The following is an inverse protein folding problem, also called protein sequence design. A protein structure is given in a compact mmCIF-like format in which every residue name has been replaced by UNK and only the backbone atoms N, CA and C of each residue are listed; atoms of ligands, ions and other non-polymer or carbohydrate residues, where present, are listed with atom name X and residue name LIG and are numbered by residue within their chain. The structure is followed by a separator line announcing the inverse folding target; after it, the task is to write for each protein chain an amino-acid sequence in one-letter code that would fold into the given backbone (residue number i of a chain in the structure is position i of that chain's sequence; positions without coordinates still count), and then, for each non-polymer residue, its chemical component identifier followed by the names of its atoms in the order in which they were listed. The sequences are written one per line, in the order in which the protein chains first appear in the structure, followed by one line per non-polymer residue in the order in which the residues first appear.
data_IF_426629989545
#
_entry.id   IF_426629989545
#
_cell.length_a   1.000
_cell.length_b   1.000
_cell.length_c   1.000
_cell.angle_alpha   90.00
_cell.angle_beta   90.00
_cell.angle_gamma   90.00
#
_symmetry.space_group_name_H-M   'P 1'
#
loop_
_entity.id
_entity.type
_entity.pdbx_description
1 polymer ?
#
# COMPACT_ATOMS: atom_id res chain seq x y z
N UNK A 1 4.05 8.74 7.72
CA UNK A 1 4.40 9.36 9.28
C UNK A 1 5.52 8.11 9.84
N UNK A 2 4.60 7.29 10.19
CA UNK A 2 5.78 6.38 11.07
C UNK A 2 6.52 5.55 9.54
N UNK A 3 6.16 4.95 9.11
CA UNK A 3 6.70 4.55 7.86
C UNK A 3 8.71 5.66 7.46
N UNK A 4 8.43 7.00 7.60
CA UNK A 4 9.37 7.62 7.60
C UNK A 4 10.28 7.75 8.63
N UNK A 5 9.50 7.60 9.66
CA UNK A 5 10.29 7.80 11.05
C UNK A 5 11.28 6.14 11.01
N UNK A 6 10.36 5.15 10.88
CA UNK A 6 11.08 3.69 10.70
C UNK A 6 12.34 3.98 9.36
N UNK A 7 12.02 4.56 8.11
CA UNK A 7 13.31 4.76 7.49
C UNK A 7 14.40 5.44 7.60
N UNK A 8 14.11 6.03 8.29
CA UNK A 8 15.43 6.29 8.86
C UNK A 8 16.16 5.59 10.01
N UNK A 9 15.53 5.03 10.82
CA UNK A 9 16.42 3.93 11.77
C UNK A 9 16.39 2.83 10.51
N UNK A 10 16.67 2.39 9.94
CA UNK A 10 16.39 0.96 9.19
C UNK A 10 17.30 1.19 7.73
N UNK A 11 18.57 0.41 7.41
CA UNK A 11 19.05 0.67 5.98
C UNK A 11 18.52 -0.60 4.68
N UNK A 12 17.77 -1.28 5.00
CA UNK A 12 18.03 -2.40 4.41
C UNK A 12 16.57 -3.20 4.28
N UNK A 13 15.79 -3.36 4.95
CA UNK A 13 13.83 -3.96 5.27
C UNK A 13 13.08 -2.61 4.25
N UNK A 14 12.39 -3.13 3.89
CA UNK A 14 11.16 -2.74 2.92
C UNK A 14 10.12 -2.07 3.89
N UNK A 15 9.72 -1.21 3.43
CA UNK A 15 8.52 -0.28 4.05
C UNK A 15 7.06 -0.02 3.55
N UNK A 16 6.05 -1.17 3.79
CA UNK A 16 5.14 -1.41 3.07
C UNK A 16 3.98 -0.48 3.49
N UNK A 17 3.15 -0.22 2.78
CA UNK A 17 1.64 0.32 3.17
C UNK A 17 0.49 -0.78 3.27
N UNK A 18 -0.16 -1.19 4.52
CA UNK A 18 -0.94 -2.28 4.46
C UNK A 18 -2.10 -1.51 5.24
N UNK A 19 -3.05 -0.53 4.30
CA UNK A 19 -3.06 0.24 3.17
C UNK A 19 -2.82 1.71 3.58
N UNK A 20 -3.00 1.82 2.23
CA UNK A 20 -3.54 3.56 2.04
C UNK A 20 -4.88 3.71 1.59
N UNK A 21 -5.56 4.30 2.12
CA UNK A 21 -7.08 4.12 1.59
C UNK A 21 -7.14 5.57 0.24
N UNK A 22 -6.85 5.15 -0.88
CA UNK A 22 -7.43 5.71 -2.28
C UNK A 22 -8.45 6.67 -2.58
N UNK A 23 -9.68 6.85 -1.57
CA UNK A 23 -10.90 7.21 -2.32
C UNK A 23 -10.59 8.79 -2.13
N UNK A 24 -10.57 9.81 -2.86
CA UNK A 24 -9.93 11.54 -3.04
C UNK A 24 -10.62 11.73 -1.70
N UNK A 25 -11.91 11.92 -1.21
CA UNK A 25 -12.31 12.66 0.59
C UNK A 25 -11.33 12.26 1.35
N UNK A 26 -10.67 10.70 1.91
CA UNK A 26 -9.60 10.59 2.53
C UNK A 26 -8.20 11.31 2.05
N UNK A 27 -7.22 11.31 0.94
CA UNK A 27 -6.78 11.46 0.38
C UNK A 27 -6.12 11.89 -1.19
N UNK A 28 -6.20 13.56 -1.36
CA UNK A 28 -6.25 13.67 -2.69
C UNK A 28 -5.19 13.16 -3.13
N UNK A 29 -5.22 12.53 -5.02
CA UNK A 29 -4.19 11.44 -5.74
C UNK A 29 -2.72 12.26 -5.54
N UNK A 30 -2.86 13.51 -5.74
CA UNK A 30 -1.72 14.54 -5.97
C UNK A 30 -0.67 14.17 -4.70
N UNK A 31 -1.47 14.22 -3.29
CA UNK A 31 -0.83 14.06 -1.87
C UNK A 31 -0.23 12.67 -1.69
N UNK A 32 -0.84 11.75 -2.07
CA UNK A 32 -0.67 10.27 -2.61
C UNK A 32 0.52 10.25 -2.89
N UNK A 33 0.47 10.62 -4.38
CA UNK A 33 1.80 10.78 -5.21
C UNK A 33 3.16 11.39 -4.68
N UNK A 34 3.03 12.39 -4.08
CA UNK A 34 4.06 13.10 -3.00
C UNK A 34 4.26 12.71 -2.10
N UNK A 35 3.47 12.10 -0.94
CA UNK A 35 4.09 11.16 -0.11
C UNK A 35 4.79 9.93 -0.21
N UNK A 36 4.24 8.97 -0.74
CA UNK A 36 4.87 7.98 -1.33
C UNK A 36 6.40 7.84 -2.34
N UNK A 37 6.66 9.26 -3.23
CA UNK A 37 7.55 9.52 -3.79
C UNK A 37 8.95 9.91 -2.53
N UNK A 38 8.10 11.00 -1.63
CA UNK A 38 9.17 11.43 -0.66
C UNK A 38 9.29 10.04 0.12
N UNK A 39 8.53 9.29 0.51
CA UNK A 39 9.00 8.41 1.78
C UNK A 39 9.84 7.44 0.61
N UNK A 40 9.85 7.24 -0.79
CA UNK A 40 10.21 6.12 -1.31
C UNK A 40 12.21 7.01 -1.45
N UNK A 41 11.92 8.10 -1.56
CA UNK A 41 13.48 9.09 -1.35
C UNK A 41 14.23 8.90 -0.29
N UNK A 42 13.47 9.02 0.69
CA UNK A 42 14.02 8.87 2.53
C UNK A 42 14.23 7.95 2.39
N UNK A 43 13.66 6.36 1.92
CA UNK A 43 13.85 5.60 2.16
C UNK A 43 15.35 4.72 1.77
N UNK A 44 15.53 5.41 0.34
CA UNK A 44 16.56 5.08 -0.89
C UNK A 44 15.88 3.63 -1.76
N UNK A 45 14.34 3.98 -1.76
CA UNK A 45 13.98 3.03 -2.87
C UNK A 45 13.36 1.49 -2.44
N UNK A 46 13.07 1.69 -0.82
CA UNK A 46 12.22 0.48 -0.25
C UNK A 46 10.91 0.45 0.21
N UNK A 47 10.00 1.10 -0.64
CA UNK A 47 8.69 1.19 -0.28
C UNK A 47 7.91 0.41 -0.93
N UNK A 48 6.82 -0.11 -0.77
CA UNK A 48 6.14 -1.10 -1.29
C UNK A 48 4.68 -0.01 -1.26
N UNK A 49 4.17 -0.12 -2.13
CA UNK A 49 2.51 1.21 -2.17
C UNK A 49 1.50 0.16 -2.32
N UNK A 50 0.67 -0.19 -1.17
CA UNK A 50 -0.23 -0.92 -0.86
C UNK A 50 -1.59 -0.24 -0.88
N UNK A 51 -2.34 -0.21 -1.47
CA UNK A 51 -3.32 0.53 -1.30
C UNK A 51 -4.56 -0.10 -1.21
N UNK A 52 -6.03 0.52 -1.07
CA UNK A 52 -7.32 -0.22 -1.22
C UNK A 52 -8.29 0.99 -0.56
N UNK A 53 -10.00 0.90 -1.08
CA UNK A 53 -10.93 0.93 -0.90
C UNK A 53 -11.61 2.04 0.52
N UNK A 54 -11.06 1.04 1.26
CA UNK A 54 -11.92 1.18 2.55
C UNK A 54 -13.09 0.37 2.52
N UNK A 55 -13.50 -0.15 3.74
CA UNK A 55 -14.72 -1.12 3.74
C UNK A 55 -15.56 -0.83 5.34
N UNK A 56 -15.08 -0.35 6.67
CA UNK A 56 -15.96 0.27 7.74
C UNK A 56 -17.00 1.34 7.06
N UNK A 57 -18.18 1.05 7.60
CA UNK A 57 -19.47 2.32 7.55
C UNK A 57 -18.90 3.68 8.38
N UNK A 58 -18.09 3.40 9.15
CA UNK A 58 -17.18 4.32 10.23
C UNK A 58 -16.30 5.19 9.41
N UNK A 59 -15.22 4.61 8.75
CA UNK A 59 -14.57 5.38 7.89
C UNK A 59 -15.37 6.01 6.74
N UNK A 60 -15.87 5.06 5.92
CA UNK A 60 -16.86 5.39 4.59
C UNK A 60 -17.59 7.04 4.71
N UNK A 61 -18.41 6.76 5.41
CA UNK A 61 -19.77 7.74 6.33
C UNK A 61 -18.97 8.70 6.66
N UNK A 62 -17.74 8.83 7.27
CA UNK A 62 -16.99 10.23 8.19
C UNK A 62 -16.65 10.97 7.28
N UNK A 63 -16.05 10.35 5.79
CA UNK A 63 -15.34 11.15 4.88
C UNK A 63 -16.62 11.46 3.73
N UNK A 64 -18.05 11.07 3.73
CA UNK A 64 -18.81 11.20 3.11
C UNK A 64 -18.62 10.20 1.82
N UNK A 65 -18.11 9.41 1.93
CA UNK A 65 -18.00 8.46 1.22
C UNK A 65 -18.99 7.47 0.41
N UNK A 66 -19.87 7.28 -0.52
CA UNK A 66 -20.57 6.36 -0.56
C UNK A 66 -20.04 5.12 -0.94
N UNK A 67 -20.46 3.42 -0.14
CA UNK A 67 -19.77 2.62 -0.11
C UNK A 67 -19.76 1.97 -1.76
N UNK A 68 -21.18 2.13 -2.06
CA UNK A 68 -21.02 1.85 -3.66
C UNK A 68 -20.41 2.26 -4.62
N UNK A 69 -19.84 3.39 -4.66
CA UNK A 69 -18.58 4.21 -5.10
C UNK A 69 -17.23 4.13 -4.95
N UNK A 70 -16.67 3.63 -3.74
CA UNK A 70 -15.60 3.18 -3.01
C UNK A 70 -14.49 2.27 -3.67
N UNK A 71 -14.70 1.47 -4.97
CA UNK A 71 -14.17 0.70 -5.98
C UNK A 71 -13.58 1.56 -6.84
N UNK A 72 -15.14 2.43 -7.31
CA UNK A 72 -14.32 2.94 -8.43
C UNK A 72 -13.27 4.54 -8.39
N UNK A 73 -13.81 4.92 -7.44
CA UNK A 73 -13.05 5.67 -6.33
C UNK A 73 -11.68 5.52 -6.32
N UNK A 74 -11.30 4.21 -6.07
CA UNK A 74 -9.69 3.39 -5.46
C UNK A 74 -9.09 3.33 -7.20
N UNK A 75 -9.88 2.96 -8.05
CA UNK A 75 -9.57 2.38 -9.63
C UNK A 75 -9.18 3.06 -9.77
N UNK A 76 -9.51 4.86 -9.96
CA UNK A 76 -9.41 5.86 -10.41
C UNK A 76 -8.47 7.06 -9.80
N UNK A 77 -8.47 6.49 -8.75
CA UNK A 77 -7.34 7.57 -7.80
C UNK A 77 -5.75 7.11 -8.29
N UNK A 78 -5.76 5.13 -7.99
CA UNK A 78 -4.71 4.47 -8.31
C UNK A 78 -3.56 4.76 -9.55
N UNK A 79 -4.63 4.60 -10.69
CA UNK A 79 -3.90 5.03 -11.96
C UNK A 79 -3.51 6.19 -11.90
N UNK A 80 -4.18 7.37 -11.47
CA UNK A 80 -3.34 8.69 -12.06
C UNK A 80 -2.52 8.98 -10.64
N UNK A 81 -2.28 7.96 -9.82
CA UNK A 81 -1.44 8.17 -8.69
C UNK A 81 0.21 7.73 -9.29
N UNK A 82 -0.60 6.65 -10.07
CA UNK A 82 0.88 5.96 -10.77
C UNK A 82 1.42 6.64 -11.85
N UNK A 83 0.34 7.31 -12.56
CA UNK A 83 1.04 8.25 -13.44
C UNK A 83 1.56 9.56 -13.13
N UNK A 84 0.99 9.74 -12.12
CA UNK A 84 1.67 11.35 -11.37
C UNK A 84 3.27 10.74 -11.16
N UNK A 85 3.69 9.72 -10.46
CA UNK A 85 5.14 9.35 -10.41
C UNK A 85 5.72 9.18 -11.63
N UNK A 86 5.47 8.85 -12.79
CA UNK A 86 6.03 8.96 -13.94
C UNK A 86 5.77 9.44 -14.36
N UNK A 87 5.09 10.15 -14.98
CA UNK A 87 4.61 11.14 -16.55
C UNK A 87 5.40 12.40 -15.80
N UNK A 88 5.90 13.47 -16.92
CA UNK A 88 6.41 14.92 -17.37
C UNK A 88 6.62 15.38 -17.85
N UNK A 89 5.83 16.17 -18.34
CA UNK A 89 4.68 16.45 -17.25
C UNK A 89 3.28 15.36 -16.92
N UNK A 90 3.06 15.53 -16.13
CA UNK A 90 1.23 14.40 -15.98
C UNK A 90 0.55 15.68 -16.88
N UNK A 91 -0.75 14.45 -17.50
CA UNK A 91 -1.48 15.25 -18.85
C UNK A 91 -2.27 15.84 -17.89
N UNK A 92 -2.60 15.83 -16.81
CA UNK A 92 -4.13 16.21 -16.08
C UNK A 92 -4.93 15.09 -15.67
N UNK A 93 -6.15 15.18 -15.64
CA UNK A 93 -7.58 14.47 -15.52
C UNK A 93 -8.38 14.81 -15.26
N UNK A 94 -9.50 15.03 -16.19
CA UNK A 94 -10.91 15.17 -15.59
C UNK A 94 -12.10 14.19 -15.32
N UNK A 95 -11.75 13.57 -14.24
CA UNK A 95 -11.96 12.53 -13.39
C UNK A 95 -13.86 12.21 -12.95
N UNK A 96 -14.25 11.33 -12.67
CA UNK A 96 -15.86 11.29 -11.79
C UNK A 96 -15.46 12.02 -10.36
N UNK A 97 -14.18 11.40 -9.76
CA UNK A 97 -14.10 11.46 -8.52
C UNK A 97 -13.01 12.89 -8.10
N UNK A 98 -11.84 13.23 -8.97
CA UNK A 98 -11.06 14.15 -9.14
C UNK A 98 -10.78 14.23 -9.88
N UNK A 99 -10.20 15.71 -9.77
CA UNK A 99 -9.97 16.66 -11.44
C UNK A 99 -8.52 17.37 -11.09
N UNK A 100 -7.54 17.60 -11.94
CA UNK A 100 -6.26 18.24 -11.74
C UNK A 100 -5.53 18.60 -13.15
N UNK A 101 -5.78 19.65 -13.30
CA UNK A 101 -4.88 20.07 -14.51
C UNK A 101 -3.58 19.63 -14.95
N UNK A 102 -3.11 19.97 -15.97
CA UNK A 102 -1.68 19.64 -16.57
C UNK A 102 -0.92 19.78 -15.30
N UNK A 103 0.34 19.46 -14.77
CA UNK A 103 1.25 19.91 -13.82
C UNK A 103 1.88 18.80 -13.87
N UNK A 104 3.08 19.24 -12.71
CA UNK A 104 3.89 18.25 -12.21
C UNK A 104 3.50 18.51 -10.74
N UNK A 105 3.56 16.67 -10.53
CA UNK A 105 3.24 16.42 -9.04
C UNK A 105 4.37 16.03 -8.61
N UNK A 106 5.77 16.42 -7.37
CA UNK A 106 6.52 16.29 -7.25
C UNK A 106 6.76 15.89 -5.33
N UNK A 107 7.91 15.49 -5.22
CA UNK A 107 9.06 14.60 -6.02
C UNK A 107 8.59 13.58 -6.95
N UNK A 108 9.83 12.84 -7.56
CA UNK A 108 9.51 11.90 -8.44
C UNK A 108 10.00 10.36 -7.36
N UNK A 109 10.13 9.43 -7.44
CA UNK A 109 10.32 8.48 -6.86
C UNK A 109 12.00 7.74 -7.25
N UNK A 110 12.33 7.41 -6.43
CA UNK A 110 13.72 6.73 -7.05
C UNK A 110 13.27 5.27 -7.66
N UNK A 111 12.52 4.69 -7.25
CA UNK A 111 12.01 3.35 -7.95
C UNK A 111 11.51 3.43 -9.44
N UNK A 112 12.06 3.03 -9.85
CA UNK A 112 11.23 2.96 -11.91
C UNK A 112 10.66 1.67 -11.92
N UNK A 113 9.50 1.94 -12.50
CA UNK A 113 8.66 3.73 -13.00
C UNK A 113 8.41 4.22 -11.27
N UNK A 114 7.42 3.21 -10.74
CA UNK A 114 7.05 3.90 -9.26
C UNK A 114 7.20 2.47 -8.39
N UNK A 115 7.54 2.95 -7.18
CA UNK A 115 7.00 1.77 -5.85
C UNK A 115 6.00 0.59 -6.56
N UNK A 116 6.36 -0.88 -5.85
CA UNK A 116 5.47 -1.82 -6.55
C UNK A 116 4.21 -1.84 -5.69
N UNK A 117 3.19 -1.77 -6.70
CA UNK A 117 1.97 -1.45 -6.12
C UNK A 117 0.83 -3.12 -5.68
N UNK A 118 0.73 -2.33 -4.45
CA UNK A 118 -0.55 -3.61 -3.62
C UNK A 118 -1.19 -3.74 -3.58
N UNK A 119 -2.66 -4.28 -3.39
CA UNK A 119 -4.16 -4.04 -3.30
C UNK A 119 -4.46 -5.27 -2.04
N UNK A 120 -5.09 -4.59 -1.02
CA UNK A 120 -5.85 -5.40 -0.03
C UNK A 120 -6.63 -5.93 -0.42
N UNK A 121 -7.36 -7.38 -0.46
CA UNK A 121 -7.90 -8.66 -0.85
C UNK A 121 -8.71 -9.42 0.08
N UNK A 122 -9.58 -9.09 0.46
CA UNK A 122 -10.31 -9.96 1.54
C UNK A 122 -11.09 -11.03 0.70
N UNK A 123 -11.65 -11.09 -0.19
CA UNK A 123 -12.01 -12.28 -0.56
C UNK A 123 -11.90 -12.61 -2.27
N UNK A 124 -11.90 -13.61 -2.80
CA UNK A 124 -11.71 -14.21 -4.40
C UNK A 124 -11.87 -12.88 -5.23
N UNK A 125 -12.99 -12.07 -5.12
CA UNK A 125 -13.22 -11.00 -6.56
C UNK A 125 -12.06 -9.90 -6.38
N UNK A 126 -11.89 -9.90 -5.13
CA UNK A 126 -10.45 -8.72 -5.04
C UNK A 126 -9.11 -9.51 -5.67
N UNK A 127 -8.86 -10.30 -5.28
CA UNK A 127 -8.15 -11.08 -6.16
C UNK A 127 -7.83 -10.89 -7.67
N UNK A 128 -8.75 -11.34 -7.74
CA UNK A 128 -9.10 -11.46 -9.63
C UNK A 128 -8.71 -9.85 -10.11
N UNK A 129 -9.63 -8.95 -9.18
CA UNK A 129 -9.00 -8.26 -9.48
C UNK A 129 -8.21 -7.56 -9.67
N UNK A 130 -7.01 -7.96 -8.84
CA UNK A 130 -5.55 -7.41 -8.57
C UNK A 130 -4.85 -7.89 -9.92
N UNK A 131 -5.26 -9.59 -9.87
CA UNK A 131 -4.72 -10.20 -11.20
C UNK A 131 -4.72 -9.43 -12.78
N UNK A 132 -6.43 -8.92 -12.70
CA UNK A 132 -6.63 -8.08 -13.94
C UNK A 132 -5.75 -6.47 -14.45
N UNK A 133 -5.14 -6.38 -12.70
CA UNK A 133 -4.77 -4.99 -12.85
C UNK A 133 -3.29 -4.90 -12.64
N UNK A 134 -2.69 -6.49 -12.80
CA UNK A 134 -1.46 -6.18 -12.42
C UNK A 134 -0.60 -5.63 -10.99
N UNK A 135 -1.48 -6.09 -9.88
CA UNK A 135 -1.64 -5.58 -8.50
C UNK A 135 -0.97 -6.70 -7.55
N UNK A 136 -0.06 -6.94 -6.92
CA UNK A 136 0.34 -7.05 -5.87
C UNK A 136 -0.69 -7.52 -4.86
N UNK A 137 -1.55 -8.90 -4.63
CA UNK A 137 -2.61 -9.10 -3.73
C UNK A 137 -1.93 -9.65 -2.13
N UNK A 138 -2.48 -8.53 -1.08
CA UNK A 138 -2.43 -8.71 0.19
C UNK A 138 -3.55 -9.57 0.49
N UNK A 139 -3.44 -10.87 1.08
CA UNK A 139 -4.64 -11.74 1.66
C UNK A 139 -4.90 -11.91 3.24
N UNK A 140 -5.24 -12.48 3.47
CA UNK A 140 -4.91 -13.28 5.09
C UNK A 140 -5.04 -14.90 4.79
N UNK A 141 -4.44 -15.00 5.76
CA UNK A 141 -4.30 -16.83 6.09
C UNK A 141 -5.37 -17.25 6.81
N UNK A 142 -6.33 -16.74 6.44
CA UNK A 142 -7.81 -17.09 7.42
C UNK A 142 -8.03 -18.89 6.58
N UNK A 143 -7.50 -19.20 5.79
CA UNK A 143 -7.40 -20.42 4.95
C UNK A 143 -6.81 -21.34 4.82
N UNK A 144 -7.57 -22.66 4.54
CA UNK A 144 -6.34 -24.04 4.91
C UNK A 144 -5.36 -23.22 3.69
N UNK A 145 -4.24 -23.84 3.76
CA UNK A 145 -2.86 -24.18 2.52
C UNK A 145 -3.53 -24.50 1.24
N UNK A 146 -4.56 -25.72 1.38
CA UNK A 146 -4.82 -26.32 0.31
C UNK A 146 -6.35 -25.63 -0.78
N UNK A 147 -6.83 -24.87 0.06
CA UNK A 147 -7.59 -23.65 -0.50
C UNK A 147 -6.75 -22.34 -0.67
N UNK A 148 -5.34 -22.25 -0.22
CA UNK A 148 -4.62 -21.08 -0.52
C UNK A 148 -4.10 -21.56 -2.28
N UNK A 149 -3.72 -22.53 -2.17
CA UNK A 149 -3.36 -22.93 -3.84
C UNK A 149 -4.13 -22.70 -4.82
N UNK A 150 -5.66 -23.21 -4.75
CA UNK A 150 -6.68 -22.61 -5.86
C UNK A 150 -6.66 -21.04 -5.88
N UNK A 151 -6.51 -20.65 -4.83
CA UNK A 151 -6.80 -18.55 -5.20
C UNK A 151 -5.61 -18.56 -5.33
N UNK A 152 -4.00 -19.29 -5.32
CA UNK A 152 -2.86 -18.58 -6.66
C UNK A 152 -2.71 -18.95 -7.70
N UNK A 153 -3.57 -19.89 -7.87
CA UNK A 153 -3.65 -20.62 -9.46
C UNK A 153 -3.99 -19.41 -10.15
N UNK A 154 -5.76 -19.23 -9.40
CA UNK A 154 -6.71 -18.91 -9.90
C UNK A 154 -5.65 -17.39 -10.55
N UNK A 155 -4.83 -16.65 -9.43
CA UNK A 155 -4.67 -15.32 -9.57
C UNK A 155 -3.32 -15.35 -10.60
N UNK A 156 -2.59 -16.57 -10.97
CA UNK A 156 -1.70 -16.11 -11.81
C UNK A 156 -2.51 -16.74 -13.08
N UNK A 157 -3.14 -17.58 -13.31
CA UNK A 157 -4.00 -17.64 -14.58
C UNK A 157 -4.71 -16.41 -15.25
N UNK A 158 -5.63 -15.88 -14.06
CA UNK A 158 -6.13 -14.91 -14.40
C UNK A 158 -4.96 -13.31 -14.71
N UNK A 159 -4.24 -13.38 -14.55
CA UNK A 159 -3.09 -12.22 -14.46
C UNK A 159 -2.11 -12.54 -15.70
N UNK A 160 -2.13 -13.90 -16.12
CA UNK A 160 -1.48 -14.56 -17.67
C UNK A 160 -2.76 -14.34 -18.97
N UNK A 161 -3.62 -14.35 -18.93
CA UNK A 161 -5.07 -14.10 -19.85
C UNK A 161 -5.09 -12.86 -19.90
N UNK A 162 -5.61 -12.06 -18.49
CA UNK A 162 -6.69 -10.87 -18.75
C UNK A 162 -5.88 -9.67 -18.16
N UNK A 163 -4.46 -9.98 -17.85
CA UNK A 163 -3.54 -8.18 -17.12
C UNK A 163 -3.85 -7.42 -18.20
N UNK A 164 -4.27 -6.55 -17.96
CA UNK A 164 -4.20 -4.92 -18.37
C UNK A 164 -3.41 -3.99 -17.20
N UNK A 165 -2.41 -3.67 -17.01
CA UNK A 165 -2.03 -2.79 -15.78
C UNK A 165 -2.75 -1.39 -15.39
N UNK A 166 -2.79 -1.66 -14.29
CA UNK A 166 -3.27 -0.41 -13.45
C UNK A 166 -2.33 0.71 -13.67
N UNK A 167 -0.97 0.29 -13.75
CA UNK A 167 -0.17 1.43 -13.85
C UNK A 167 0.87 1.06 -14.50
N UNK A 168 2.79 1.70 -14.19
CA UNK A 168 3.62 1.74 -15.84
C UNK A 168 4.18 0.60 -15.11
N UNK A 169 3.80 -0.30 -14.35
CA UNK A 169 4.85 -1.87 -13.88
C UNK A 169 3.77 -2.56 -12.95
N UNK A 170 4.01 -4.26 -13.47
CA UNK A 170 3.04 -4.95 -12.64
C UNK A 170 3.58 -5.86 -11.71
N UNK A 171 3.04 -6.04 -10.10
CA UNK A 171 3.39 -6.88 -9.56
C UNK A 171 3.02 -8.28 -9.03
N UNK A 172 3.19 -8.97 -9.94
CA UNK A 172 2.34 -10.68 -9.89
C UNK A 172 3.67 -11.64 -8.30
N UNK A 173 2.75 -10.46 -7.23
CA UNK A 173 3.35 -11.28 -5.93
C UNK A 173 1.44 -10.80 -5.32
N UNK A 174 2.43 -12.29 -4.03
CA UNK A 174 0.81 -12.62 -3.47
C UNK A 174 1.32 -12.73 -1.76
N UNK A 175 1.34 -11.96 -1.29
CA UNK A 175 1.57 -11.59 0.43
C UNK A 175 0.50 -12.29 1.15
N UNK A 176 0.59 -13.68 2.28
CA UNK A 176 -0.71 -13.73 2.99
C UNK A 176 -0.14 -13.06 4.99
N UNK A 177 -0.96 -12.60 5.13
CA UNK A 177 -1.20 -12.00 6.90
C UNK A 177 -1.37 -13.50 7.85
N UNK A 178 -0.52 -13.85 8.50
CA UNK A 178 -0.95 -14.52 9.76
C UNK A 178 -0.41 -14.35 10.82
N UNK A 179 -0.58 -14.96 11.45
CA UNK A 179 -0.06 -14.43 13.50
C UNK A 179 0.89 -15.07 13.18
N UNK A 180 1.63 -14.90 14.62
CA UNK A 180 3.24 -15.05 14.69
C UNK A 180 3.56 -14.72 16.49
N UNK A 181 4.21 -16.00 16.87
CA UNK A 181 4.86 -16.39 18.09
C UNK A 181 5.93 -17.52 18.10
N UNK A 182 6.91 -17.23 17.97
CA UNK A 182 8.10 -18.14 17.68
C UNK A 182 8.51 -18.17 19.18
N UNK A 183 8.93 -19.73 19.60
CA UNK A 183 8.97 -20.13 20.85
C UNK A 183 9.50 -21.39 20.78
N UNK A 184 10.79 -22.23 21.85
CA UNK A 184 11.44 -23.09 21.46
C UNK A 184 10.22 -24.49 22.43
N UNK A 185 9.14 -23.99 23.30
CA UNK A 185 8.16 -24.60 23.92
C UNK A 185 6.94 -23.84 23.10
N UNK A 186 6.12 -24.61 22.40
CA UNK A 186 5.12 -24.80 21.42
C UNK A 186 3.93 -24.22 22.39
N UNK A 187 3.22 -24.36 23.88
CA UNK A 187 2.84 -24.03 24.88
C UNK A 187 3.24 -22.39 25.19
N UNK A 188 4.24 -22.39 25.47
CA UNK A 188 4.28 -20.90 25.50
C UNK A 188 4.05 -20.07 24.05
N UNK A 189 4.77 -20.12 22.95
CA UNK A 189 4.32 -19.80 21.81
C UNK A 189 3.18 -19.63 21.81
N UNK A 190 2.03 -20.46 22.35
CA UNK A 190 0.54 -20.26 22.31
C UNK A 190 0.19 -19.51 23.23
N UNK A 191 0.59 -19.29 24.36
CA UNK A 191 0.34 -18.64 25.24
C UNK A 191 0.54 -16.59 25.33
N UNK A 192 1.41 -16.92 24.88
CA UNK A 192 2.37 -15.50 23.98
C UNK A 192 1.42 -14.86 22.97
N UNK A 193 1.19 -15.84 21.66
CA UNK A 193 0.91 -15.38 21.04
C UNK A 193 -1.10 -15.60 20.55
N UNK A 194 -1.48 -16.38 20.94
CA UNK A 194 -2.89 -16.80 20.18
C UNK A 194 -4.15 -15.69 20.60
N UNK A 195 -3.97 -15.41 21.88
CA UNK A 195 -4.74 -14.16 22.70
C UNK A 195 -4.73 -12.72 21.52
N UNK A 196 -3.45 -12.28 21.68
CA UNK A 196 -3.62 -11.21 20.24
C UNK A 196 -3.92 -11.45 19.10
N UNK A 197 -3.62 -12.62 18.30
CA UNK A 197 -4.19 -12.49 17.24
C UNK A 197 -5.32 -12.72 16.80
N UNK A 198 -5.83 -13.48 17.76
CA UNK A 198 -7.54 -13.87 17.86
C UNK A 198 -8.16 -12.09 18.24
N UNK A 199 -7.60 -11.42 19.16
CA UNK A 199 -8.32 -10.24 19.10
C UNK A 199 -7.89 -9.58 17.94
N UNK A 200 -7.04 -9.67 16.76
CA UNK A 200 -6.99 -8.93 15.85
C UNK A 200 -8.13 -9.02 14.81
N UNK A 201 -8.50 -10.81 15.02
CA UNK A 201 -9.23 -11.28 13.87
C UNK A 201 -10.61 -10.69 14.74
N UNK A 202 -10.96 -10.66 15.61
CA UNK A 202 -12.33 -10.57 16.25
C UNK A 202 -12.18 -8.73 16.21
N UNK A 203 -11.25 -7.83 16.24
CA UNK A 203 -10.85 -6.19 15.82
C UNK A 203 -11.97 -6.60 14.13
N UNK A 204 -11.43 -7.03 13.39
CA UNK A 204 -11.83 -6.94 11.99
C UNK A 204 -13.25 -7.15 11.90
N UNK A 205 -14.05 -8.47 12.33
CA UNK A 205 -14.73 -9.29 12.15
C UNK A 205 -15.92 -7.96 12.87
N UNK A 206 -15.82 -7.05 14.21
CA UNK A 206 -16.22 -5.61 14.59
C UNK A 206 -16.40 -4.89 13.78
N UNK A 207 -15.17 -4.32 12.93
CA UNK A 207 -15.31 -3.26 12.05
C UNK A 207 -15.81 -3.53 10.77
N UNK A 208 -16.00 -4.67 9.82
CA UNK A 208 -16.38 -4.87 8.80
C UNK A 208 -17.62 -6.05 8.62
N UNK A 209 -17.62 -6.54 10.05
CA UNK A 209 -18.64 -7.33 9.49
C UNK A 209 -20.10 -7.70 10.70
N UNK A 210 -19.81 -7.76 12.28
CA UNK A 210 -20.92 -8.37 12.99
C UNK A 210 -21.04 -6.67 13.72
N UNK A 211 -19.86 -6.00 13.97
CA UNK A 211 -20.03 -4.87 15.35
C UNK A 211 -20.58 -4.03 14.67
N UNK A 212 -21.34 -3.59 16.01
CA UNK A 212 -21.73 -1.76 16.13
C UNK A 212 -20.51 -1.51 16.90
N UNK A 213 -19.85 0.22 16.58
CA UNK A 213 -18.87 0.86 16.82
C UNK A 213 -19.45 2.48 17.18
N UNK A 214 -19.13 2.49 18.25
CA UNK A 214 -19.45 3.90 19.14
C UNK A 214 -17.89 4.28 19.48
N UNK A 215 -18.00 5.57 18.51
CA UNK A 215 -16.37 6.37 18.43
C UNK A 215 -16.51 7.18 19.89
N UNK A 216 -14.98 7.08 20.37
CA UNK A 216 -14.62 7.08 22.03
C UNK A 216 -15.41 6.61 23.23
N UNK A 217 -16.54 5.41 22.61
CA UNK A 217 -17.29 4.56 23.78
C UNK A 217 -16.43 3.03 23.90
N UNK A 218 -16.89 1.88 22.09
CA UNK A 218 -16.72 1.25 22.72
C UNK A 218 -15.62 0.49 22.89
N UNK A 219 -14.88 -0.09 23.87
CA UNK A 219 -14.25 -1.20 23.84
C UNK A 219 -14.00 -2.52 23.57
N UNK A 220 -13.03 -2.17 22.05
CA UNK A 220 -12.84 -3.92 21.66
C UNK A 220 -12.85 -5.03 22.28
N UNK A 221 -11.78 -4.75 23.14
CA UNK A 221 -10.90 -5.27 23.74
C UNK A 221 -11.80 -6.23 24.61
N UNK A 222 -12.97 -5.45 25.56
CA UNK A 222 -13.58 -6.60 26.35
C UNK A 222 -14.46 -6.68 25.53
N UNK A 223 -14.88 -6.63 24.69
CA UNK A 223 -15.88 -7.10 23.80
C UNK A 223 -15.24 -8.55 23.61
N UNK A 224 -14.10 -8.79 23.08
CA UNK A 224 -13.14 -9.82 22.84
C UNK A 224 -13.52 -10.71 23.91
N UNK A 225 -12.81 -10.06 25.04
CA UNK A 225 -12.81 -10.96 26.02
C UNK A 225 -14.09 -12.00 26.40
N UNK A 226 -14.96 -10.81 26.81
CA UNK A 226 -16.86 -11.46 27.04
C UNK A 226 -16.37 -12.31 25.80
N UNK A 227 -16.59 -12.35 24.78
CA UNK A 227 -16.58 -13.53 23.57
C UNK A 227 -15.74 -14.92 23.63
N UNK A 228 -14.75 -14.49 23.96
CA UNK A 228 -13.58 -15.35 24.53
C UNK A 228 -14.22 -16.29 25.63
N UNK A 229 -14.82 -15.84 26.94
CA UNK A 229 -15.01 -16.20 27.86
C UNK A 229 -16.07 -17.11 28.06
N UNK A 230 -16.85 -16.57 26.46
CA UNK A 230 -18.32 -17.55 26.71
C UNK A 230 -17.76 -19.05 25.62
N UNK A 231 -17.52 -18.58 24.22
CA UNK A 231 -17.46 -19.06 23.41
C UNK A 231 -16.15 -19.66 22.81
N UNK A 232 -15.36 -19.58 23.85
CA UNK A 232 -13.99 -19.58 23.47
C UNK A 232 -12.58 -19.07 22.57
N UNK A 233 -11.33 -19.37 21.98
CA UNK A 233 -10.71 -18.81 21.24
C UNK A 233 -10.64 -19.33 19.66
N UNK A 234 -11.48 -20.69 19.78
CA UNK A 234 -11.76 -21.49 18.16
C UNK A 234 -12.20 -20.90 17.26
N UNK A 235 -13.39 -20.30 17.19
CA UNK A 235 -14.20 -19.52 16.56
C UNK A 235 -13.48 -18.68 15.44
N UNK A 236 -12.58 -18.08 15.53
CA UNK A 236 -12.07 -17.39 14.75
C UNK A 236 -11.03 -17.61 13.41
N UNK A 237 -11.01 -19.01 13.28
CA UNK A 237 -10.59 -19.85 12.51
C UNK A 237 -9.25 -20.23 12.34
N UNK A 238 -8.47 -20.36 11.10
CA UNK A 238 -6.98 -20.25 10.84
C UNK A 238 -6.49 -19.03 11.33
N UNK A 239 -4.95 -19.56 10.52
CA UNK A 239 -3.95 -18.42 10.61
C UNK A 239 -2.98 -18.79 11.90
N UNK A 240 -2.71 -20.08 12.59
CA UNK A 240 -1.88 -20.08 13.85
C UNK A 240 -1.12 -20.38 12.90
N UNK A 241 -0.67 -21.16 12.04
CA UNK A 241 0.32 -21.60 11.72
C UNK A 241 1.53 -21.27 11.89
N UNK A 242 2.14 -19.95 12.34
CA UNK A 242 3.49 -19.72 12.68
C UNK A 242 3.13 -18.75 14.15
N UNK A 243 2.18 -19.39 15.17
CA UNK A 243 2.56 -19.57 16.28
C UNK A 243 2.69 -20.85 16.76
N UNK A 244 4.39 -21.15 17.21
CA UNK A 244 4.61 -22.39 17.50
C UNK A 244 6.24 -22.31 17.55
N UNK A 245 6.78 -23.39 17.56
CA UNK A 245 8.34 -23.95 17.40
C UNK A 245 8.93 -23.47 16.51
N UNK A 246 10.08 -23.37 15.88
CA UNK A 246 10.74 -22.97 14.61
C UNK A 246 10.70 -23.81 14.09
N UNK A 247 10.15 -25.42 14.02
CA UNK A 247 9.59 -26.27 13.46
C UNK A 247 8.64 -26.72 12.61
N UNK A 248 7.76 -26.28 13.61
CA UNK A 248 6.31 -25.78 13.22
C UNK A 248 6.32 -24.54 12.00
N UNK A 249 7.27 -23.68 12.34
CA UNK A 249 6.95 -22.63 11.26
C UNK A 249 7.79 -22.72 10.22
N UNK A 250 8.65 -23.60 10.08
CA UNK A 250 9.34 -24.05 9.03
C UNK A 250 8.54 -24.55 8.22
N UNK A 251 7.47 -25.99 8.63
CA UNK A 251 7.15 -26.70 7.98
C UNK A 251 5.41 -25.65 7.70
N UNK A 252 5.12 -24.63 7.96
CA UNK A 252 3.92 -23.68 7.43
C UNK A 252 4.20 -23.16 6.96
N UNK A 253 5.54 -22.33 6.82
CA UNK A 253 5.94 -21.28 5.82
C UNK A 253 6.38 -22.51 4.38
N UNK A 254 6.75 -23.78 4.93
CA UNK A 254 7.41 -24.43 3.19
C UNK A 254 5.68 -24.57 2.74
N UNK A 255 4.94 -25.28 3.10
CA UNK A 255 3.69 -25.22 3.08
C UNK A 255 2.93 -24.17 2.29
N UNK A 256 2.93 -23.20 2.49
CA UNK A 256 2.74 -21.68 1.86
C UNK A 256 3.67 -21.61 0.47
N UNK A 257 4.97 -21.69 0.71
CA UNK A 257 5.63 -21.62 -0.05
C UNK A 257 5.58 -22.73 -1.89
N UNK A 258 4.86 -23.83 -1.23
CA UNK A 258 4.89 -24.88 -2.21
C UNK A 258 3.56 -24.89 -2.56
N UNK A 259 2.71 -24.20 -2.11
CA UNK A 259 1.62 -23.66 -2.60
C UNK A 259 1.70 -22.20 -3.67
N UNK A 260 2.81 -21.48 -3.50
CA UNK A 260 3.00 -20.48 -4.64
C UNK A 260 2.59 -19.37 -3.38
N UNK A 261 2.69 -19.28 -2.27
CA UNK A 261 2.96 -17.86 -1.08
C UNK A 261 4.44 -17.71 -1.79
N UNK A 262 4.56 -15.79 -2.31
CA UNK A 262 5.70 -15.34 -2.44
C UNK A 262 6.12 -14.52 -1.09
N UNK A 263 5.39 -14.06 -0.41
CA UNK A 263 5.67 -13.47 1.25
C UNK A 263 4.46 -13.49 2.37
N UNK A 264 4.81 -13.83 3.21
CA UNK A 264 4.30 -14.08 4.38
C UNK A 264 4.52 -13.20 5.72
N UNK A 265 3.20 -12.06 5.82
CA UNK A 265 3.22 -11.26 6.84
C UNK A 265 2.72 -11.12 7.93
N UNK A 266 3.99 -11.04 9.16
CA UNK A 266 3.32 -11.90 10.73
C UNK A 266 2.58 -9.99 10.98
N UNK A 267 1.44 -10.70 11.57
CA UNK A 267 1.10 -9.68 12.74
C UNK A 267 1.72 -10.16 14.44
N UNK A 268 2.44 -8.99 14.22
CA UNK A 268 3.19 -9.11 15.75
C UNK A 268 2.32 -8.57 16.66
N UNK A 269 1.90 -7.04 16.61
CA UNK A 269 1.09 -5.88 17.84
C UNK A 269 0.08 -6.39 17.51
N UNK A 270 -0.64 -7.53 18.14
CA UNK A 270 -2.40 -7.63 18.55
C UNK A 270 -2.18 -7.66 20.02
N UNK A 271 -3.54 -7.15 20.30
CA UNK A 271 -4.16 -7.26 21.70
C UNK A 271 -3.10 -6.76 22.59
N UNK A 272 -2.55 -7.44 23.82
CA UNK A 272 -1.69 -7.40 24.92
C UNK A 272 -0.29 -8.12 24.97
N UNK A 273 0.02 -8.40 23.53
CA UNK A 273 1.49 -9.04 23.28
C UNK A 273 2.43 -7.91 24.08
N UNK A 274 3.33 -8.28 24.74
CA UNK A 274 4.25 -7.74 25.64
C UNK A 274 5.62 -7.92 24.45
N UNK A 275 6.31 -6.68 24.50
CA UNK A 275 7.67 -5.80 23.64
C UNK A 275 7.96 -6.85 23.50
N UNK A 276 8.58 -7.56 24.71
CA UNK A 276 10.17 -7.85 24.91
C UNK A 276 10.03 -9.62 24.09
N UNK A 277 8.31 -10.33 24.42
CA UNK A 277 7.92 -11.38 23.86
C UNK A 277 8.40 -11.13 22.45
N UNK A 278 7.99 -10.16 21.77
CA UNK A 278 7.55 -9.99 20.26
C UNK A 278 9.21 -10.00 19.73
N UNK A 279 10.26 -9.13 20.50
CA UNK A 279 11.36 -9.44 20.32
C UNK A 279 12.28 -10.52 20.49
N UNK A 280 11.99 -11.38 21.39
CA UNK A 280 12.31 -12.59 21.15
C UNK A 280 11.99 -13.53 20.28
N UNK A 281 10.80 -13.35 19.98
CA UNK A 281 10.31 -14.16 18.58
C UNK A 281 10.69 -13.99 17.41
N UNK A 282 11.24 -12.77 17.55
CA UNK A 282 11.63 -12.12 15.90
C UNK A 282 13.03 -12.68 15.76
N UNK A 283 13.96 -12.56 16.86
CA UNK A 283 15.55 -12.88 16.76
C UNK A 283 15.17 -14.21 16.57
N UNK A 284 14.61 -15.15 17.43
CA UNK A 284 14.84 -16.49 17.67
C UNK A 284 14.50 -16.71 15.76
N UNK A 285 13.12 -16.37 15.42
CA UNK A 285 13.09 -16.75 13.70
C UNK A 285 13.70 -16.42 12.87
N UNK A 286 14.84 -15.24 13.08
CA UNK A 286 15.49 -14.54 12.11
C UNK A 286 16.80 -15.34 12.11
N UNK A 287 17.21 -16.45 13.53
CA UNK A 287 18.09 -16.99 13.75
C UNK A 287 17.82 -18.66 13.32
N UNK A 288 16.64 -19.01 13.02
CA UNK A 288 16.29 -20.23 13.25
C UNK A 288 15.85 -20.72 12.01
N UNK A 289 14.77 -19.82 11.75
CA UNK A 289 13.71 -19.98 10.53
C UNK A 289 13.98 -19.29 9.30
N UNK A 290 14.01 -18.20 9.34
CA UNK A 290 14.61 -17.21 8.16
C UNK A 290 15.55 -17.91 7.22
N UNK A 291 16.63 -18.32 7.46
CA UNK A 291 18.06 -18.42 6.88
C UNK A 291 17.87 -19.74 5.58
N UNK A 292 16.71 -20.51 6.33
CA UNK A 292 16.25 -21.63 4.95
C UNK A 292 15.40 -21.37 3.77
N UNK A 293 14.88 -20.16 4.12
CA UNK A 293 14.26 -19.32 2.72
C UNK A 293 14.89 -18.56 2.25
N UNK A 294 15.92 -18.02 2.49
CA UNK A 294 16.74 -17.07 2.08
C UNK A 294 17.65 -17.80 1.54
N UNK A 295 18.56 -18.61 1.53
CA UNK A 295 19.11 -19.43 0.56
C UNK A 295 19.11 -19.75 -0.95
N UNK A 296 17.46 -19.54 -1.02
CA UNK A 296 17.30 -20.05 -2.15
C UNK A 296 16.39 -18.95 -2.75
N UNK A 297 16.29 -17.83 -2.32
CA UNK A 297 15.40 -16.71 -2.67
C UNK A 297 15.93 -15.72 -4.19
N UNK A 298 16.74 -15.75 -4.47
CA UNK A 298 17.08 -15.21 -5.27
C UNK A 298 17.01 -16.30 -6.91
N UNK A 299 17.19 -17.41 -6.55
CA UNK A 299 17.15 -18.33 -7.86
C UNK A 299 15.99 -18.78 -7.61
N UNK A 300 14.76 -18.36 -6.94
CA UNK A 300 13.67 -18.31 -6.88
C UNK A 300 12.93 -17.78 -7.32
N UNK A 301 13.33 -16.08 -7.14
CA UNK A 301 12.49 -14.79 -8.04
C UNK A 301 13.36 -14.85 -9.11
N UNK A 302 14.18 -15.42 -9.40
CA UNK A 302 14.57 -15.57 -11.27
C UNK A 302 14.15 -16.12 -11.98
N UNK A 303 13.69 -17.34 -11.76
CA UNK A 303 12.82 -18.40 -11.89
C UNK A 303 11.45 -17.78 -12.10
N UNK A 304 10.74 -17.25 -11.20
CA UNK A 304 9.36 -16.75 -11.20
C UNK A 304 9.18 -15.61 -12.61
N UNK A 305 10.29 -14.45 -12.19
CA UNK A 305 10.72 -13.51 -13.26
C UNK A 305 10.90 -13.89 -14.81
N UNK A 306 11.41 -14.90 -14.55
CA UNK A 306 11.55 -15.89 -16.58
C UNK A 306 10.45 -16.15 -16.57
N UNK A 307 9.71 -17.18 -16.25
CA UNK A 307 8.58 -17.70 -16.58
C UNK A 307 7.51 -16.23 -16.34
N UNK A 308 7.24 -15.60 -15.93
CA UNK A 308 6.46 -14.18 -16.34
C UNK A 308 6.72 -13.66 -17.37
N UNK A 309 7.57 -13.55 -17.54
CA UNK A 309 8.61 -12.09 -18.71
C UNK A 309 7.71 -12.25 -19.98
N UNK A 310 6.82 -13.12 -20.69
CA UNK A 310 6.07 -13.18 -22.51
C UNK A 310 4.56 -12.68 -21.52
N UNK A 311 4.20 -12.93 -20.50
CA UNK A 311 3.07 -12.64 -19.67
C UNK A 311 2.67 -11.03 -19.33
N UNK A 312 3.83 -10.52 -19.38
CA UNK A 312 4.28 -9.48 -18.57
C UNK A 312 4.36 -8.08 -19.99
N UNK A 313 5.25 -8.91 -21.06
CA UNK A 313 4.89 -8.43 -22.49
C UNK A 313 3.67 -8.23 -22.76
N UNK A 314 2.81 -9.13 -22.87
CA UNK A 314 1.39 -9.07 -23.44
C UNK A 314 0.36 -8.49 -22.64
N UNK A 315 1.01 -8.50 -21.12
CA UNK A 315 -0.16 -7.55 -20.35
C UNK A 315 -0.35 -5.72 -20.67
N UNK A 316 1.76 -5.72 -21.49
CA UNK A 316 1.93 -3.89 -21.48
C UNK A 316 0.96 -3.87 -23.15
N UNK A 317 1.31 -5.08 -23.88
CA UNK A 317 0.20 -4.63 -25.35
C UNK A 317 -0.97 -4.75 -25.43
N UNK A 318 -1.63 -4.90 -24.38
CA UNK A 318 -2.95 -4.75 -23.94
C UNK A 318 -3.50 -3.40 -23.54
N UNK A 319 -2.47 -2.52 -22.53
CA UNK A 319 -2.73 -1.24 -22.14
C UNK A 319 -2.60 -0.57 -22.94
N UNK A 320 -3.65 0.45 -23.35
CA UNK A 320 -3.40 1.81 -23.97
C UNK A 320 -2.21 2.39 -23.44
N UNK A 321 -1.51 3.33 -24.26
CA UNK A 321 -0.87 3.91 -23.78
C UNK A 321 -1.75 5.71 -23.70
N UNK A 322 -1.31 6.37 -22.40
CA UNK A 322 -1.51 7.37 -22.47
C UNK A 322 -0.39 8.15 -22.79
N UNK A 323 -0.54 9.40 -23.83
CA UNK A 323 0.18 10.05 -24.19
C UNK A 323 0.86 11.39 -23.46
N UNK A 324 2.06 11.74 -23.68
CA UNK A 324 2.87 12.82 -23.17
C UNK A 324 1.71 14.52 -23.71
N UNK A 325 1.25 15.18 -22.99
CA UNK A 325 0.61 16.12 -23.53
C UNK A 325 1.57 17.25 -23.80
N UNK A 326 0.66 17.70 -25.79
CA UNK A 326 1.72 18.18 -26.55
C UNK A 326 2.12 19.41 -25.51
N UNK A 327 3.42 20.38 -26.35
CA UNK A 327 3.67 21.98 -25.49
C UNK A 327 2.54 22.71 -25.58
N UNK A 328 2.02 22.34 -26.53
CA UNK A 328 0.55 23.69 -26.63
C UNK A 328 -0.46 23.34 -25.28
N UNK A 329 -0.49 22.24 -25.25
CA UNK A 329 -1.64 22.00 -24.59
C UNK A 329 -1.14 21.79 -22.52
N UNK A 330 0.04 21.81 -22.81
CA UNK A 330 0.90 22.35 -21.51
C UNK A 330 0.52 24.12 -20.81
N UNK A 331 -0.69 24.42 -19.52
CA UNK A 331 -0.33 26.12 -19.59
C UNK A 331 0.39 26.35 -18.68
N UNK A 332 0.59 27.64 -18.92
CA UNK A 332 1.82 28.35 -18.53
C UNK A 332 0.71 29.19 -17.02
N UNK A 333 1.39 28.86 -16.10
CA UNK A 333 0.85 29.30 -14.65
C UNK A 333 1.59 30.66 -14.58
N UNK A 334 0.68 32.03 -14.85
CA UNK A 334 1.38 33.03 -14.11
C UNK A 334 1.42 33.11 -12.62
N UNK A 335 2.80 34.02 -12.35
CA UNK A 335 3.13 34.58 -11.14
C UNK A 335 2.03 34.80 -10.61
N UNK A 336 1.60 34.75 -9.24
CA UNK A 336 0.73 35.69 -8.07
C UNK A 336 0.36 37.54 -8.39
N UNK A 337 1.96 37.20 -8.22
CA UNK A 337 2.46 38.79 -8.48
C UNK A 337 1.86 39.58 -9.82
N UNK A 338 1.72 38.84 -11.02
CA UNK A 338 1.46 39.18 -11.93
C UNK A 338 -0.43 39.73 -12.23
N UNK A 339 -1.19 38.92 -11.10
CA UNK A 339 -3.07 38.99 -10.88
C UNK A 339 -3.01 40.13 -10.29
N UNK A 340 -2.07 40.57 -9.68
CA UNK A 340 -2.15 41.94 -8.19
C UNK A 340 -2.42 43.07 -8.96
N UNK A 341 -3.40 43.87 -8.61
CA UNK A 341 -3.68 45.09 -9.47
C UNK A 341 -1.80 45.82 -9.27
N UNK A 342 -1.78 46.59 -10.31
CA UNK A 342 -0.71 47.35 -10.96
C UNK A 342 -0.66 48.37 -9.54
N UNK A 343 0.14 48.28 -8.92
CA UNK A 343 0.94 49.41 -8.11
C UNK A 343 1.02 50.24 -9.12
N UNK A 344 0.87 51.38 -8.23
CA UNK A 344 1.12 52.80 -8.92
C UNK A 344 2.55 53.35 -7.89
N UNK A 345 3.62 53.03 -8.73
CA UNK A 345 4.76 53.02 -8.26
C UNK A 345 5.51 54.63 -8.04
N UNK A 346 4.86 55.11 -8.37
CA UNK A 346 4.80 56.65 -8.25
C UNK A 346 4.28 57.27 -6.70
N UNK A 347 3.66 56.08 -6.15
CA UNK A 347 3.38 56.08 -4.45
C UNK A 347 3.78 55.20 -3.05
N UNK A 348 5.18 54.49 -3.93
CA UNK A 348 5.36 53.98 -3.44
C UNK A 348 6.77 54.75 -2.00
N UNK A 349 7.07 54.39 -1.22
CA UNK A 349 8.14 54.59 -0.67
C UNK A 349 9.61 54.42 -1.48
N UNK A 350 10.45 54.88 -1.59
CA UNK A 350 11.90 54.99 -2.35
C UNK A 350 12.39 53.65 -2.50
N UNK A 351 12.31 52.82 -1.44
CA UNK A 351 12.71 51.18 -1.15
C UNK A 351 11.73 50.18 -2.06
N UNK A 352 10.96 50.65 -1.76
CA UNK A 352 9.76 49.80 -2.30
C UNK A 352 9.52 49.89 -3.93
N UNK A 353 9.74 51.35 -4.26
CA UNK A 353 9.90 51.47 -5.61
C UNK A 353 10.95 50.52 -6.89
N UNK A 354 12.21 51.02 -5.75
CA UNK A 354 13.67 50.53 -6.02
C UNK A 354 13.61 49.10 -6.53
N UNK A 355 12.85 48.59 -5.50
CA UNK A 355 12.41 46.96 -5.61
C UNK A 355 11.66 46.52 -6.85
N UNK A 356 10.18 47.42 -6.97
CA UNK A 356 9.52 46.98 -7.80
C UNK A 356 9.66 46.98 -9.46
N UNK A 357 10.31 48.45 -9.59
CA UNK A 357 11.53 48.53 -11.27
C UNK A 357 12.32 47.43 -11.25
N UNK A 358 13.41 47.33 -10.43
CA UNK A 358 14.24 45.93 -10.79
C UNK A 358 12.94 44.55 -10.94
N UNK A 359 12.21 44.12 -10.32
CA UNK A 359 11.12 43.15 -10.98
C UNK A 359 10.81 43.10 -11.97
N UNK A 360 10.20 44.67 -12.68
CA UNK A 360 9.83 44.69 -13.78
C UNK A 360 10.61 44.19 -14.97
N UNK A 361 12.25 44.78 -14.75
CA UNK A 361 13.34 44.51 -15.63
C UNK A 361 13.45 42.87 -15.21
N UNK A 362 13.92 42.56 -14.35
CA UNK A 362 14.27 41.35 -14.47
C UNK A 362 13.02 40.27 -15.16
N UNK A 363 11.73 40.73 -15.20
CA UNK A 363 10.51 39.89 -15.82
C UNK A 363 11.21 39.98 -17.37
N UNK A 364 11.16 41.09 -18.02
CA UNK A 364 11.63 41.91 -19.22
C UNK A 364 12.49 41.04 -19.94
N UNK A 365 13.85 40.84 -19.10
CA UNK A 365 14.77 40.36 -19.42
C UNK A 365 14.39 38.42 -19.30
N UNK A 366 14.12 38.15 -18.66
CA UNK A 366 13.89 36.76 -18.38
C UNK A 366 12.33 36.63 -19.46
N UNK A 367 11.57 37.35 -20.03
CA UNK A 367 10.66 36.78 -21.22
C UNK A 367 11.70 37.06 -22.51
N UNK A 368 12.50 37.49 -22.91
CA UNK A 368 13.25 37.51 -24.00
C UNK A 368 14.37 36.51 -24.07
N UNK A 369 14.99 36.01 -23.23
CA UNK A 369 15.24 34.65 -22.92
C UNK A 369 14.48 33.80 -23.63
#
# INVERSE_FOLDING_TARGET
VFLAAASQRTKTIRLGHGIVLMPPSYNHPARVAERIATLDLVSAGRVDWGTGESASRAELEGFGIDPAERRAMWRESVEQVASMMVMDPYPGFAGKYFSMPVRNVLPKPVQKPHPPIWVACSNRETIHLAAQLGLGALTFAFIDPAEARHWIDDYYETFKRECVPIGHAVNPNIAMVTGFSCHPDADEARRRGTDGFRFFQFALGHHYSFGRHTPGRTNIWNKFVAVREQLGLEILGGGTGCIGTPDDLRATLRAFQDAGVDQTIFIQQGGKNRHEHICESLELFARDVMPGFKADEERRLARKQEALAPYVEAAFKRKAALPAPADAEIPAYPAYGLTVAEVDVSKLPEANRRRVLAMRKMREIAERA
#
